data_IF_525486728647
#
_entry.id   IF_525486728647
#
_cell.length_a   1.000
_cell.length_b   1.000
_cell.length_c   1.000
_cell.angle_alpha   90.00
_cell.angle_beta   90.00
_cell.angle_gamma   90.00
#
_symmetry.space_group_name_H-M   'P 1'
#
loop_
_entity.id
_entity.type
_entity.pdbx_description
1 polymer ?
#
# COMPACT_ATOMS: atom_id res chain seq x y z
N UNK A 1 3.75 15.74 -19.11
CA UNK A 1 2.71 15.24 -18.93
C UNK A 1 3.28 14.01 -18.11
N UNK A 2 2.04 13.16 -17.46
CA UNK A 2 2.06 12.44 -16.50
C UNK A 2 2.38 11.19 -17.22
N UNK A 3 3.26 9.90 -16.74
CA UNK A 3 3.02 8.32 -17.35
C UNK A 3 1.74 7.88 -17.14
N UNK A 4 1.41 7.14 -18.31
CA UNK A 4 -0.44 6.61 -18.22
C UNK A 4 -0.37 5.95 -16.80
N UNK A 5 0.91 4.73 -16.35
CA UNK A 5 1.07 3.92 -15.22
C UNK A 5 1.14 5.06 -13.67
N UNK A 6 1.63 5.84 -13.75
CA UNK A 6 1.33 7.10 -12.82
C UNK A 6 0.05 7.33 -12.60
N UNK A 7 -0.87 8.01 -13.89
CA UNK A 7 -2.33 8.38 -13.18
C UNK A 7 -3.24 6.97 -12.53
N UNK A 8 -2.76 5.75 -13.43
CA UNK A 8 -3.26 4.63 -12.81
C UNK A 8 -3.35 4.60 -11.09
N UNK A 9 -1.99 4.61 -10.83
CA UNK A 9 -1.27 4.31 -9.16
C UNK A 9 -2.13 5.56 -8.70
N UNK A 10 -2.04 6.76 -9.10
CA UNK A 10 -2.77 7.85 -8.52
C UNK A 10 -4.04 7.72 -8.40
N UNK A 11 -4.78 7.11 -9.28
CA UNK A 11 -6.41 6.31 -9.19
C UNK A 11 -6.47 5.45 -8.15
N UNK A 12 -5.56 4.50 -8.17
CA UNK A 12 -5.85 3.96 -6.90
C UNK A 12 -5.60 3.91 -5.44
N UNK A 13 -4.69 4.75 -5.59
CA UNK A 13 -4.25 6.05 -3.70
C UNK A 13 -5.54 6.44 -3.76
N UNK A 14 -6.29 7.05 -4.75
CA UNK A 14 -7.56 7.97 -4.31
C UNK A 14 -8.42 6.95 -3.74
N UNK A 15 -8.94 5.83 -4.89
CA UNK A 15 -9.67 4.79 -4.03
C UNK A 15 -9.28 4.72 -2.53
N UNK A 16 -8.22 4.15 -2.40
CA UNK A 16 -7.92 3.40 -0.85
C UNK A 16 -7.89 4.94 0.11
N UNK A 17 -7.91 5.75 -0.35
CA UNK A 17 -7.80 6.80 0.80
C UNK A 17 -9.29 7.18 0.90
N UNK A 18 -10.18 6.57 -0.36
CA UNK A 18 -11.97 7.57 0.20
C UNK A 18 -12.98 5.85 0.20
N UNK A 19 -11.86 4.65 0.33
CA UNK A 19 -12.35 3.06 0.80
C UNK A 19 -13.12 2.79 -0.34
N UNK A 20 -12.83 3.14 -1.66
CA UNK A 20 -13.83 2.78 -2.61
C UNK A 20 -13.39 1.20 -3.59
N UNK A 21 -13.62 0.09 -2.63
CA UNK A 21 -13.04 -1.34 -3.03
C UNK A 21 -13.36 -1.69 -4.27
N UNK A 22 -14.18 -1.02 -4.74
CA UNK A 22 -14.65 -1.82 -6.48
C UNK A 22 -13.69 -0.93 -7.33
N UNK A 23 -13.35 0.22 -7.05
CA UNK A 23 -12.28 0.52 -7.53
C UNK A 23 -10.65 -0.31 -7.86
N UNK A 24 -10.52 -0.06 -6.41
CA UNK A 24 -9.38 -0.73 -5.40
C UNK A 24 -9.47 -2.59 -7.04
N UNK A 25 -10.52 -3.28 -6.74
CA UNK A 25 -10.76 -4.20 -7.13
C UNK A 25 -10.45 -4.55 -8.23
N UNK A 26 -11.20 -3.65 -9.17
CA UNK A 26 -11.40 -3.55 -10.86
C UNK A 26 -9.93 -3.82 -11.41
N UNK A 27 -8.59 -2.92 -10.82
CA UNK A 27 -7.53 -2.50 -11.16
C UNK A 27 -7.04 -3.34 -10.89
N UNK A 28 -6.69 -4.56 -9.93
CA UNK A 28 -6.04 -5.92 -9.50
C UNK A 28 -6.32 -7.33 -10.71
N UNK A 29 -5.55 -7.68 -10.66
CA UNK A 29 -5.09 -9.24 -11.64
C UNK A 29 -5.79 -9.94 -10.75
N UNK A 30 -6.89 -10.99 -10.83
CA UNK A 30 -6.94 -12.08 -10.01
C UNK A 30 -6.39 -12.88 -9.36
N UNK A 31 -4.97 -12.98 -9.98
CA UNK A 31 -3.74 -13.65 -9.83
C UNK A 31 -2.50 -12.96 -9.12
N UNK A 32 -3.09 -11.40 -8.48
CA UNK A 32 -2.27 -10.34 -7.91
C UNK A 32 -1.55 -10.96 -6.64
N UNK A 33 -0.63 -11.05 -6.45
CA UNK A 33 0.15 -11.11 -5.07
C UNK A 33 1.13 -9.63 -4.82
N UNK A 34 0.28 -9.36 -3.56
CA UNK A 34 1.27 -8.55 -2.66
C UNK A 34 2.35 -8.52 -1.72
N UNK A 35 3.22 -8.37 -1.96
CA UNK A 35 4.49 -8.85 -0.51
C UNK A 35 4.30 -7.70 0.50
N UNK A 36 4.40 -7.82 1.26
CA UNK A 36 4.80 -7.09 2.50
C UNK A 36 6.16 -6.84 3.37
N UNK A 37 7.08 -6.24 3.03
CA UNK A 37 8.49 -6.74 3.63
C UNK A 37 7.68 -6.45 5.71
N UNK A 38 8.88 -6.58 6.31
CA UNK A 38 8.84 -7.16 7.97
C UNK A 38 8.66 -8.54 8.51
N UNK A 39 7.95 -7.63 9.75
CA UNK A 39 7.64 -8.91 10.81
C UNK A 39 6.76 -8.66 11.66
N UNK A 40 5.66 -7.68 11.39
CA UNK A 40 4.41 -6.80 11.99
C UNK A 40 3.33 -7.81 11.41
N UNK A 41 2.50 -8.13 11.90
CA UNK A 41 0.97 -8.56 11.67
C UNK A 41 0.53 -8.89 10.18
N UNK A 42 0.82 -8.02 9.53
CA UNK A 42 0.02 -7.39 8.20
C UNK A 42 1.18 -7.82 7.09
N UNK A 43 2.70 -8.43 7.54
CA UNK A 43 4.09 -8.76 7.12
C UNK A 43 3.66 -10.07 5.87
N UNK A 44 4.37 -10.00 4.77
CA UNK A 44 4.22 -11.58 4.26
C UNK A 44 3.75 -11.06 2.99
N UNK A 45 3.68 -13.00 2.35
CA UNK A 45 2.71 -12.54 1.04
C UNK A 45 1.04 -12.69 0.86
N UNK A 46 0.16 -11.86 0.21
CA UNK A 46 -1.21 -11.58 0.42
C UNK A 46 -1.80 -11.75 -1.15
N UNK A 47 -2.28 -12.83 -1.29
CA UNK A 47 -2.76 -13.87 -2.75
C UNK A 47 -3.77 -13.18 -3.21
N UNK A 48 -4.29 -12.87 -4.00
CA UNK A 48 -5.14 -12.78 -4.67
C UNK A 48 -6.17 -11.30 -4.29
N UNK A 49 -7.28 -10.88 -4.98
CA UNK A 49 -8.06 -9.87 -4.94
C UNK A 49 -8.65 -9.55 -2.79
N UNK A 50 -9.40 -10.72 -2.92
CA UNK A 50 -9.73 -10.67 -1.37
C UNK A 50 -8.76 -10.64 -0.25
N UNK A 51 -8.02 -11.08 -0.35
CA UNK A 51 -6.38 -10.87 0.78
C UNK A 51 -5.77 -9.98 0.46
N UNK A 52 -5.76 -8.91 -0.38
CA UNK A 52 -5.12 -7.37 -0.83
C UNK A 52 -5.90 -6.74 -0.24
N UNK A 53 -7.59 -7.02 -0.52
CA UNK A 53 -8.34 -5.83 -0.22
C UNK A 53 -8.34 -6.04 1.32
N UNK A 54 -8.15 -7.25 1.97
CA UNK A 54 -8.30 -7.33 3.42
C UNK A 54 -6.91 -6.51 4.02
N UNK A 55 -5.99 -7.00 3.23
CA UNK A 55 -4.83 -5.82 3.95
C UNK A 55 -4.57 -4.93 3.95
N UNK A 56 -5.07 -4.27 2.73
CA UNK A 56 -5.23 -2.44 2.50
C UNK A 56 -6.15 -2.03 3.71
N UNK A 57 -7.49 -3.16 4.27
CA UNK A 57 -8.43 -2.14 5.23
C UNK A 57 -7.58 -3.08 6.53
N UNK A 58 -6.61 -3.27 6.82
CA UNK A 58 -5.96 -3.54 7.92
C UNK A 58 -5.66 -1.58 8.63
N UNK A 59 -5.34 -0.88 7.68
CA UNK A 59 -5.09 0.63 8.43
C UNK A 59 -6.45 0.95 8.90
N UNK A 60 -7.54 0.65 8.88
CA UNK A 60 -8.87 1.06 9.37
C UNK A 60 -8.74 0.96 10.76
N UNK A 61 -7.93 0.37 11.12
CA UNK A 61 -7.85 0.36 12.42
C UNK A 61 -7.26 1.46 13.47
N UNK A 62 -6.48 2.44 12.80
CA UNK A 62 -5.58 3.95 12.71
C UNK A 62 -6.23 4.44 12.84
N UNK A 63 -6.01 5.52 14.05
CA UNK A 63 -6.82 6.87 14.19
C UNK A 63 -5.83 7.83 13.52
N UNK A 64 -5.86 9.47 12.96
CA UNK A 64 -5.49 9.72 12.17
C UNK A 64 -4.56 9.74 11.44
N UNK A 65 -4.79 8.51 10.24
CA UNK A 65 -4.32 8.09 9.68
C UNK A 65 -4.17 9.55 8.20
N UNK A 66 -2.54 9.17 7.99
CA UNK A 66 -2.61 10.61 6.48
C UNK A 66 -1.34 9.64 5.85
N UNK A 67 -1.99 9.68 4.44
CA UNK A 67 -0.88 9.29 3.28
C UNK A 67 -0.05 10.36 2.88
N UNK A 68 1.03 10.63 2.30
CA UNK A 68 1.86 11.47 2.04
C UNK A 68 2.67 10.95 0.55
N UNK A 69 2.78 10.91 -0.26
CA UNK A 69 3.51 10.30 -1.96
C UNK A 69 4.57 11.73 -2.08
N UNK A 70 5.90 11.13 -2.08
CA UNK A 70 6.89 12.27 -1.91
C UNK A 70 7.30 12.50 -3.25
N UNK A 71 7.30 10.88 -4.27
CA UNK A 71 7.62 10.91 -5.26
C UNK A 71 6.73 9.43 -6.42
N UNK A 72 7.33 9.66 -7.37
CA UNK A 72 6.78 8.16 -8.46
C UNK A 72 7.59 8.51 -9.71
N UNK A 73 7.73 7.19 -9.93
CA UNK A 73 8.81 7.18 -11.03
C UNK A 73 7.98 5.78 -11.38
N UNK A 74 8.34 6.23 -13.00
CA UNK A 74 7.38 4.97 -13.98
C UNK A 74 8.44 4.35 -14.80
N UNK A 75 8.51 3.22 -15.56
CA UNK A 75 8.71 2.54 -16.32
C UNK A 75 7.21 2.29 -17.41
N UNK A 76 7.89 1.02 -18.02
CA UNK A 76 6.52 0.99 -19.24
C UNK A 76 5.86 -0.08 -18.49
N UNK A 77 6.60 -1.48 -17.44
CA UNK A 77 6.09 -2.32 -16.74
C UNK A 77 5.99 -2.00 -15.17
N UNK A 78 6.50 -1.14 -14.70
CA UNK A 78 6.13 -0.52 -13.54
C UNK A 78 6.07 0.70 -12.82
N UNK A 79 5.40 1.23 -11.47
CA UNK A 79 6.14 2.36 -10.81
C UNK A 79 6.31 2.02 -9.68
N UNK A 80 7.82 2.74 -8.89
CA UNK A 80 8.00 2.78 -7.67
C UNK A 80 7.16 4.23 -6.96
N UNK A 81 6.62 4.48 -6.13
CA UNK A 81 5.91 5.09 -5.01
C UNK A 81 7.10 5.07 -3.98
N UNK A 82 7.80 6.35 -3.66
CA UNK A 82 8.02 6.81 -2.28
C UNK A 82 7.52 7.29 -1.84
N UNK A 83 6.69 6.92 -0.19
CA UNK A 83 5.52 7.57 0.23
C UNK A 83 6.10 7.28 1.63
N UNK A 84 5.10 8.28 2.64
CA UNK A 84 5.28 8.46 3.85
C UNK A 84 3.80 7.94 4.62
N UNK A 85 3.41 7.24 5.39
CA UNK A 85 1.93 6.81 6.29
C UNK A 85 2.28 7.02 7.48
N UNK A 86 1.29 7.85 8.02
CA UNK A 86 1.17 8.16 9.77
C UNK A 86 -0.08 8.12 10.14
N UNK A 87 -0.31 7.30 11.65
CA UNK A 87 -1.21 6.85 12.51
C UNK A 87 -0.96 6.92 13.63
N UNK A 88 -2.35 6.97 14.49
CA UNK A 88 -2.19 6.53 15.93
C UNK A 88 -2.82 4.95 16.17
N UNK A 89 -2.23 4.59 17.68
CA UNK A 89 -3.13 3.73 18.12
C UNK A 89 -2.88 4.05 19.32
N UNK A 90 -4.18 4.14 20.23
CA UNK A 90 -4.37 4.81 21.64
C UNK A 90 -3.10 6.30 21.24
N UNK A 91 -1.88 5.86 22.42
CA UNK A 91 -1.17 7.38 22.19
C UNK A 91 0.21 6.92 21.49
N UNK A 92 0.41 5.84 21.10
CA UNK A 92 1.08 5.54 20.43
C UNK A 92 1.02 6.03 18.62
N UNK A 93 1.92 6.99 18.06
CA UNK A 93 2.32 7.72 16.96
C UNK A 93 3.18 6.81 16.27
N UNK A 94 3.27 6.47 14.62
CA UNK A 94 4.17 6.32 14.04
C UNK A 94 4.34 6.76 12.66
N UNK A 95 4.79 7.48 11.65
CA UNK A 95 5.31 7.56 10.49
C UNK A 95 6.16 6.45 9.89
N UNK A 96 5.76 5.70 8.94
CA UNK A 96 6.27 4.40 8.21
C UNK A 96 6.88 5.22 6.78
N UNK A 97 7.89 5.49 6.52
CA UNK A 97 8.34 5.89 5.41
C UNK A 97 8.95 4.48 4.43
N UNK A 98 8.08 4.13 3.30
CA UNK A 98 7.95 3.18 2.43
C UNK A 98 8.34 2.98 1.54
N UNK A 99 8.83 1.97 0.07
CA UNK A 99 8.73 2.16 -0.95
C UNK A 99 8.14 0.81 -1.43
N UNK A 100 7.25 1.72 -2.74
CA UNK A 100 6.39 0.25 -3.29
C UNK A 100 6.73 0.20 -4.50
N UNK A 101 6.55 -0.85 -5.25
CA UNK A 101 7.11 -1.17 -6.68
C UNK A 101 5.43 -1.67 -6.79
N UNK A 102 5.05 -1.24 -7.66
CA UNK A 102 3.59 -1.72 -8.49
C UNK A 102 4.37 -2.29 -9.84
N UNK A 103 3.97 -3.62 -10.44
CA UNK A 103 3.94 -4.23 -11.96
C UNK A 103 2.21 -3.71 -12.50
N UNK A 104 2.46 -3.57 -13.70
CA UNK A 104 1.19 -3.53 -14.37
C UNK A 104 1.72 -4.01 -15.50
N UNK A 105 0.35 -4.66 -16.13
CA UNK A 105 -0.03 -5.24 -17.38
C UNK A 105 -0.80 -5.11 -17.96
N UNK A 106 -1.21 -4.20 -19.14
CA UNK A 106 -2.43 -3.52 -19.75
C UNK A 106 -3.76 -3.20 -19.37
N UNK A 107 -2.47 -2.36 -18.19
CA UNK A 107 -3.38 -1.45 -16.89
C UNK A 107 -3.75 -1.97 -16.36
N UNK A 108 -3.10 -3.41 -15.61
CA UNK A 108 -4.07 -4.13 -14.44
C UNK A 108 -2.57 -4.29 -13.60
N UNK A 109 -3.16 -4.23 -12.30
CA UNK A 109 -1.84 -4.09 -11.41
C UNK A 109 -1.63 -6.15 -11.00
N UNK A 110 -0.53 -6.54 -11.26
CA UNK A 110 -0.20 -8.01 -11.36
C UNK A 110 0.67 -8.62 -10.11
N UNK A 111 1.51 -7.47 -9.50
CA UNK A 111 2.37 -7.43 -8.31
C UNK A 111 2.84 -6.42 -7.33
N UNK A 112 2.69 -6.52 -6.49
CA UNK A 112 3.13 -4.87 -5.80
C UNK A 112 4.43 -5.97 -4.64
N UNK A 113 5.33 -4.38 -4.18
CA UNK A 113 6.21 -5.36 -3.31
C UNK A 113 6.44 -3.88 -2.43
N UNK A 114 6.14 -4.33 -1.12
CA UNK A 114 6.08 -3.06 0.04
C UNK A 114 7.26 -3.02 0.60
N UNK A 115 8.02 -1.94 0.31
CA UNK A 115 9.65 -1.57 1.47
C UNK A 115 9.96 -1.12 2.32
N UNK A 116 9.10 -1.53 3.73
CA UNK A 116 9.09 -0.45 4.98
C UNK A 116 10.63 -0.27 5.40
N UNK A 117 11.04 0.94 5.62
CA UNK A 117 11.97 1.27 6.28
C UNK A 117 12.61 1.20 7.65
N UNK A 118 11.73 1.52 8.13
CA UNK A 118 11.65 1.75 10.00
C UNK A 118 10.81 -0.46 10.32
N UNK A 119 11.74 -1.42 9.90
CA UNK A 119 10.30 -2.66 10.05
C UNK A 119 10.31 -2.75 11.18
N UNK A 120 11.58 -2.95 12.37
CA UNK A 120 11.16 -3.17 13.87
C UNK A 120 10.34 -1.42 14.33
N UNK A 121 10.35 -0.58 14.22
CA UNK A 121 9.37 0.44 14.55
C UNK A 121 7.76 0.25 14.28
N UNK A 122 7.25 -0.21 13.04
CA UNK A 122 6.55 -0.59 12.10
C UNK A 122 6.31 -1.54 13.18
N UNK A 123 6.98 -2.99 13.21
CA UNK A 123 6.25 -3.73 14.21
C UNK A 123 6.27 -4.12 15.32
N UNK A 124 6.83 -2.90 16.16
CA UNK A 124 6.47 -2.14 17.31
C UNK A 124 5.35 -1.40 17.48
N UNK A 125 4.87 -0.47 16.70
CA UNK A 125 3.11 0.37 16.59
C UNK A 125 2.61 -0.57 16.18
N UNK A 126 2.44 -1.55 15.35
CA UNK A 126 1.55 -2.70 14.88
C UNK A 126 1.16 -3.52 16.01
N UNK A 127 2.05 -3.96 16.44
CA UNK A 127 1.40 -4.96 18.52
C UNK A 127 0.81 -4.00 19.14
N UNK A 128 0.51 -2.42 19.62
CA UNK A 128 -0.26 -1.94 20.29
C UNK A 128 -1.50 -2.35 20.03
N UNK A 129 -2.24 -2.47 21.36
CA UNK A 129 -3.98 -2.55 21.51
C UNK A 129 -4.45 -1.39 20.47
N UNK A 130 -5.70 -1.99 19.88
CA UNK A 130 -6.67 -0.93 19.30
C UNK A 130 -7.24 -0.47 20.39
#
# INVERSE_FOLDING_TARGET
MTHPNIDLVMKLYGAFMTGDDETIGSALSPDITWHSSGTDPTAGDHHGIPAVLAYLGADDHMDDYSLDVVDMLASDTRVAIIAKASGRRGDARFTNEFVQVVELRDGVVTEVWNYNWDQAGLADFMSVPI
#
